data_IF_196674609398
#
_entry.id   IF_196674609398
#
_cell.length_a   1.000
_cell.length_b   1.000
_cell.length_c   1.000
_cell.angle_alpha   90.00
_cell.angle_beta   90.00
_cell.angle_gamma   90.00
#
_symmetry.space_group_name_H-M   'P 1'
#
loop_
_entity.id
_entity.type
_entity.pdbx_description
1 polymer ?
#
# COMPACT_ATOMS: atom_id res chain seq x y z
N UNK A 1 11.75 11.15 13.36
CA UNK A 1 11.93 11.28 11.45
C UNK A 1 12.43 10.10 11.43
N UNK A 2 11.37 9.47 10.19
CA UNK A 2 12.20 7.99 9.60
C UNK A 2 13.50 7.91 8.85
N UNK A 3 13.90 6.69 8.82
CA UNK A 3 15.65 6.66 8.49
C UNK A 3 15.67 6.71 6.76
N UNK A 4 14.51 5.33 6.28
CA UNK A 4 14.15 4.83 5.73
C UNK A 4 12.50 4.75 5.19
N UNK A 5 12.22 4.83 4.06
CA UNK A 5 10.62 4.59 3.50
C UNK A 5 11.03 3.48 2.17
N UNK A 6 10.00 2.49 2.41
CA UNK A 6 9.24 1.52 1.43
C UNK A 6 7.98 1.53 0.88
N UNK A 7 7.71 1.71 0.00
CA UNK A 7 6.67 1.95 -0.73
C UNK A 7 6.27 0.70 -1.59
N UNK A 8 4.92 0.08 -1.23
CA UNK A 8 4.80 -1.42 -2.39
C UNK A 8 3.29 -1.10 -2.60
N UNK A 9 3.20 -1.74 -3.85
CA UNK A 9 1.81 -1.04 -4.69
C UNK A 9 1.32 -2.84 -4.74
N UNK A 10 0.36 -3.36 -4.76
CA UNK A 10 -0.42 -4.46 -5.09
C UNK A 10 -2.01 -4.18 -5.99
N UNK A 11 -1.93 -4.92 -6.87
CA UNK A 11 -3.26 -5.14 -7.42
C UNK A 11 -4.23 -6.01 -6.75
N UNK A 12 -5.94 -6.80 -6.94
CA UNK A 12 -6.36 -7.37 -6.74
C UNK A 12 -5.86 -9.12 -6.23
N UNK A 13 -5.00 -9.55 -7.14
CA UNK A 13 -4.75 -10.48 -7.04
C UNK A 13 -3.92 -10.66 -6.76
N UNK A 14 -2.76 -9.67 -5.65
CA UNK A 14 -1.41 -9.83 -4.77
C UNK A 14 -0.41 -9.51 -5.84
N UNK A 15 -0.41 -9.36 -7.06
CA UNK A 15 1.02 -9.20 -7.57
C UNK A 15 1.60 -7.67 -7.49
N UNK A 16 2.63 -7.56 -6.89
CA UNK A 16 3.59 -6.36 -7.08
C UNK A 16 3.15 -5.72 -8.10
N UNK A 17 3.02 -4.42 -8.13
CA UNK A 17 3.01 -3.50 -9.31
C UNK A 17 3.86 -2.21 -9.34
N UNK A 18 4.42 -2.21 -8.04
CA UNK A 18 5.05 -1.01 -8.06
C UNK A 18 5.96 -0.82 -6.63
N UNK A 19 7.21 -0.83 -6.51
CA UNK A 19 7.89 -0.62 -5.64
C UNK A 19 8.92 0.25 -5.39
N UNK A 20 9.18 1.39 -4.40
CA UNK A 20 10.21 2.79 -4.60
C UNK A 20 10.76 2.60 -2.94
N UNK A 21 11.51 2.78 -2.84
CA UNK A 21 12.34 3.08 -1.75
C UNK A 21 12.76 5.16 -1.97
N UNK A 22 12.51 5.55 -0.77
CA UNK A 22 12.65 6.96 -0.69
C UNK A 22 14.08 6.79 0.78
N UNK A 23 14.36 8.19 0.61
CA UNK A 23 15.25 8.38 1.90
C UNK A 23 16.67 7.47 1.90
N UNK A 24 17.42 7.76 2.64
CA UNK A 24 19.15 7.19 2.40
C UNK A 24 18.99 6.12 2.99
N UNK A 25 18.10 6.07 3.86
CA UNK A 25 18.64 4.36 4.70
C UNK A 25 18.46 3.00 3.87
N UNK A 26 18.65 1.85 4.16
CA UNK A 26 18.55 0.65 3.76
C UNK A 26 17.35 -0.47 4.85
N UNK A 27 17.12 -1.25 4.29
CA UNK A 27 16.52 -2.08 4.51
C UNK A 27 16.88 -3.61 3.97
N UNK A 28 17.00 -4.87 4.78
CA UNK A 28 17.34 -5.92 4.41
C UNK A 28 16.33 -6.90 3.47
N UNK A 29 16.90 -7.86 3.24
CA UNK A 29 15.55 -8.53 2.32
C UNK A 29 14.77 -8.92 2.83
N UNK A 30 15.05 -9.18 4.48
CA UNK A 30 13.86 -10.37 5.20
C UNK A 30 12.95 -8.65 5.47
N UNK A 31 13.03 -7.70 5.59
CA UNK A 31 12.55 -6.75 6.27
C UNK A 31 11.72 -6.18 4.45
N UNK A 32 11.94 -6.37 3.40
CA UNK A 32 11.32 -6.35 2.16
C UNK A 32 10.30 -7.04 1.83
N UNK A 33 10.64 -8.85 2.23
CA UNK A 33 9.76 -9.27 1.96
C UNK A 33 8.51 -9.34 3.69
N UNK A 34 8.62 -8.83 4.34
CA UNK A 34 7.28 -8.84 5.24
C UNK A 34 6.67 -7.64 4.39
N UNK A 35 7.79 -6.21 4.16
CA UNK A 35 6.11 -5.14 3.72
C UNK A 35 5.50 -5.82 1.94
N UNK A 36 6.41 -6.60 1.54
CA UNK A 36 5.41 -7.46 0.68
C UNK A 36 4.72 -7.59 1.25
N UNK A 37 5.04 -8.91 2.09
CA UNK A 37 3.48 -9.70 2.41
C UNK A 37 2.34 -9.10 3.47
N UNK A 38 3.07 -8.14 4.17
CA UNK A 38 2.09 -7.27 4.64
C UNK A 38 0.92 -6.02 3.84
N UNK A 39 1.65 -5.73 2.92
CA UNK A 39 0.93 -5.05 1.70
C UNK A 39 0.44 -6.17 0.75
N UNK A 40 0.31 -7.05 0.74
CA UNK A 40 -0.72 -8.56 -0.07
C UNK A 40 -1.65 -8.61 1.06
N UNK A 41 -1.57 -8.79 1.81
CA UNK A 41 -2.29 -8.82 3.18
C UNK A 41 -3.94 -7.77 3.16
N UNK A 42 -3.00 -6.92 3.55
CA UNK A 42 -3.48 -5.63 3.91
C UNK A 42 -4.31 -4.59 3.13
N UNK A 43 -3.72 -4.99 1.12
CA UNK A 43 -4.29 -4.57 0.54
C UNK A 43 -5.78 -5.04 -0.09
N UNK A 44 -5.82 -6.62 0.08
CA UNK A 44 -6.88 -7.42 0.34
C UNK A 44 -7.62 -6.89 1.03
N UNK A 45 -7.50 -7.15 2.21
CA UNK A 45 -8.58 -6.61 3.48
C UNK A 45 -9.39 -5.37 2.88
N UNK A 46 -8.51 -4.25 2.51
CA UNK A 46 -8.84 -2.67 2.24
C UNK A 46 -10.05 -2.98 1.04
N UNK A 47 -9.29 -3.63 -0.08
CA UNK A 47 -10.22 -3.64 -1.40
C UNK A 47 -11.75 -4.47 -1.15
N UNK A 48 -11.71 -5.63 -0.15
CA UNK A 48 -12.66 -6.22 0.09
C UNK A 48 -13.94 -4.95 1.06
N UNK A 49 -13.48 -4.42 2.05
CA UNK A 49 -13.98 -3.17 2.57
C UNK A 49 -14.61 -2.36 1.59
N UNK A 50 -13.91 -1.55 1.22
CA UNK A 50 -14.42 -0.58 0.22
C UNK A 50 -15.33 -1.41 -1.19
N UNK A 51 -15.43 -3.06 -1.54
CA UNK A 51 -16.34 -3.65 -2.09
C UNK A 51 -17.34 -3.88 -1.33
N UNK A 52 -17.74 -3.56 -0.02
CA UNK A 52 -19.22 -4.04 0.74
C UNK A 52 -19.25 -2.74 1.13
N UNK A 53 -18.60 -1.31 1.47
CA UNK A 53 -19.26 -0.06 1.48
C UNK A 53 -18.70 0.89 0.77
N UNK A 54 -19.29 1.09 -0.65
CA UNK A 54 -18.93 1.80 -1.79
C UNK A 54 -19.11 3.16 -1.61
N UNK A 55 -19.69 3.66 -0.98
CA UNK A 55 -19.85 4.62 0.05
C UNK A 55 -18.56 5.56 0.66
N UNK A 56 -17.97 5.06 1.12
CA UNK A 56 -16.52 5.20 1.25
C UNK A 56 -15.77 5.87 0.59
N UNK A 57 -15.89 5.61 -0.74
CA UNK A 57 -15.11 6.10 -1.75
C UNK A 57 -15.19 7.28 -2.15
N UNK A 58 -16.49 7.96 -1.88
CA UNK A 58 -17.04 9.18 -2.82
C UNK A 58 -16.81 10.73 -1.74
N UNK A 59 -16.24 10.87 -0.76
CA UNK A 59 -15.88 11.92 -0.13
C UNK A 59 -14.81 12.62 0.04
N UNK A 60 -13.68 12.29 -1.08
CA UNK A 60 -12.31 13.03 -1.16
C UNK A 60 -12.73 13.54 -2.65
N UNK A 61 -13.50 13.30 -3.41
CA UNK A 61 -13.05 13.42 -5.24
C UNK A 61 -13.72 15.32 -5.32
N UNK A 62 -14.54 15.89 -4.35
CA UNK A 62 -14.90 17.25 -4.09
C UNK A 62 -14.44 18.23 -3.95
N UNK A 63 -12.98 17.72 -3.23
CA UNK A 63 -12.63 19.12 -2.56
C UNK A 63 -10.99 19.38 -3.00
N UNK A 64 -10.86 19.63 -4.56
CA UNK A 64 -9.69 20.30 -5.06
C UNK A 64 -10.68 21.53 -6.28
N UNK A 65 -10.99 22.45 -5.51
CA UNK A 65 -11.08 24.07 -6.39
C UNK A 65 -9.79 24.78 -5.89
#
# INVERSE_FOLDING_TARGET
>A
VARSRLTVTTDLDGNIRAMQKGIGGGFSLQEVEECIEKSIRFGRQLRSLLWENPEMVIERAGKEE
#
